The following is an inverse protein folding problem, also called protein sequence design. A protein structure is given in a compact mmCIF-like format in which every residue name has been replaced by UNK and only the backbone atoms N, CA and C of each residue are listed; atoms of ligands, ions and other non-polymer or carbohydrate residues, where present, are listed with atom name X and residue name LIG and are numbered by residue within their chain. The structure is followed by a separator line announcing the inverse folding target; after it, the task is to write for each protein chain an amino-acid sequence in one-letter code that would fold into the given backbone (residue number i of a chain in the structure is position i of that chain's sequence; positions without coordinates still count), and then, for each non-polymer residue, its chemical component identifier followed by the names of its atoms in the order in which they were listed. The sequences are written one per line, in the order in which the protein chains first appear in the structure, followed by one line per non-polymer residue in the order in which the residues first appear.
data_IF_938621750263
#
_entry.id   IF_938621750263
#
_cell.length_a   1.000
_cell.length_b   1.000
_cell.length_c   1.000
_cell.angle_alpha   90.00
_cell.angle_beta   90.00
_cell.angle_gamma   90.00
#
_symmetry.space_group_name_H-M   'P 1'
#
loop_
_entity.id
_entity.type
_entity.pdbx_description
1 polymer ?
#
# COMPACT_ATOMS: atom_id res chain seq x y z
N UNK A 1 10.89 24.95 19.08
CA UNK A 1 11.54 23.92 19.27
C UNK A 1 12.03 23.51 18.51
N UNK A 2 13.85 23.32 18.93
CA UNK A 2 15.08 22.89 18.58
C UNK A 2 15.06 21.37 17.87
N UNK A 3 15.00 21.14 16.75
CA UNK A 3 15.73 19.79 16.39
C UNK A 3 17.16 20.12 16.61
N UNK A 4 17.41 19.33 17.72
CA UNK A 4 19.16 19.16 17.49
C UNK A 4 19.33 18.54 16.06
N UNK A 5 20.94 18.77 15.65
CA UNK A 5 21.49 18.62 14.38
C UNK A 5 21.79 17.04 14.51
N UNK A 6 20.94 16.04 14.13
CA UNK A 6 21.17 15.00 14.58
C UNK A 6 21.85 14.43 13.28
N UNK A 7 23.13 14.50 13.35
CA UNK A 7 24.06 14.00 12.20
C UNK A 7 23.73 12.62 11.55
N UNK A 8 23.29 12.76 10.03
CA UNK A 8 22.68 11.47 9.25
C UNK A 8 23.56 10.61 9.43
N UNK A 9 22.97 9.16 9.76
CA UNK A 9 23.27 8.13 10.30
C UNK A 9 24.73 7.59 8.66
N UNK A 10 24.38 7.96 8.16
CA UNK A 10 25.55 7.59 7.22
C UNK A 10 26.79 8.52 6.84
N UNK A 11 26.75 9.27 7.79
CA UNK A 11 28.13 10.62 7.80
C UNK A 11 28.51 10.06 8.65
N UNK A 12 28.00 9.22 9.95
CA UNK A 12 28.98 9.00 10.83
C UNK A 12 30.40 8.26 10.33
N UNK A 13 31.73 8.10 11.76
CA UNK A 13 32.71 7.42 11.30
C UNK A 13 32.53 6.35 11.74
N UNK A 14 33.43 5.14 10.83
CA UNK A 14 33.20 3.63 11.16
C UNK A 14 33.04 3.00 12.88
N UNK A 15 33.71 3.60 13.86
CA UNK A 15 33.83 3.75 15.30
C UNK A 15 32.88 4.40 16.03
N UNK A 16 32.40 4.57 15.87
CA UNK A 16 30.64 5.32 15.80
C UNK A 16 29.44 4.25 15.69
N UNK A 17 29.45 4.04 14.40
CA UNK A 17 28.51 3.13 13.26
C UNK A 17 29.01 1.73 14.35
N UNK A 18 30.32 1.35 14.59
CA UNK A 18 30.10 -0.22 15.36
C UNK A 18 29.51 -0.12 16.88
N UNK A 19 30.05 1.17 17.98
CA UNK A 19 29.64 1.27 18.77
C UNK A 19 28.12 1.60 18.94
N UNK A 20 27.20 2.19 18.03
CA UNK A 20 25.83 2.46 17.88
C UNK A 20 24.98 1.34 17.72
N UNK A 21 25.53 0.39 16.90
CA UNK A 21 24.72 -1.08 16.36
C UNK A 21 25.19 -1.57 17.08
N UNK A 22 25.98 -1.57 18.16
CA UNK A 22 27.09 -2.85 18.88
C UNK A 22 27.43 -3.69 17.98
N UNK A 23 28.29 -3.34 17.47
CA UNK A 23 29.29 -4.55 17.16
C UNK A 23 30.49 -4.60 16.70
N UNK A 24 30.89 -5.33 15.63
CA UNK A 24 32.30 -5.52 15.33
C UNK A 24 32.78 -5.54 14.09
N UNK A 25 34.19 -5.26 14.17
CA UNK A 25 34.75 -5.04 12.07
C UNK A 25 34.18 -7.16 11.93
N UNK A 26 34.01 -7.76 12.72
CA UNK A 26 33.99 -9.53 12.50
C UNK A 26 32.57 -9.65 12.13
N UNK A 27 31.66 -8.19 12.56
CA UNK A 27 29.83 -8.79 12.53
C UNK A 27 29.55 -9.61 13.95
N UNK A 28 28.43 -9.73 13.88
CA UNK A 28 27.59 -10.45 15.23
C UNK A 28 28.07 -12.03 15.24
N UNK A 29 27.79 -12.45 16.37
CA UNK A 29 28.28 -13.59 16.79
C UNK A 29 26.80 -14.78 16.53
N UNK A 30 26.29 -15.88 16.32
CA UNK A 30 25.00 -16.29 15.92
C UNK A 30 23.98 -15.74 16.95
N UNK A 31 24.08 -16.46 17.65
CA UNK A 31 23.63 -16.05 18.89
C UNK A 31 23.28 -14.32 19.03
N UNK A 32 23.38 -13.77 19.08
CA UNK A 32 23.41 -12.12 18.45
C UNK A 32 22.46 -11.97 18.06
N UNK A 33 23.19 -12.39 16.03
CA UNK A 33 22.31 -12.52 14.97
C UNK A 33 20.36 -12.96 15.58
N UNK A 34 20.56 -14.48 16.10
CA UNK A 34 19.03 -14.93 16.33
C UNK A 34 18.80 -14.66 17.29
N UNK A 35 19.48 -13.50 18.45
CA UNK A 35 18.23 -12.71 19.51
C UNK A 35 17.90 -11.52 18.77
N UNK A 36 18.87 -10.45 18.11
CA UNK A 36 17.90 -9.47 17.03
C UNK A 36 16.63 -9.98 16.09
N UNK A 37 17.32 -11.25 15.29
CA UNK A 37 16.28 -11.69 14.22
C UNK A 37 14.80 -11.83 14.99
N UNK A 38 14.94 -12.24 17.16
CA UNK A 38 13.75 -12.62 17.28
C UNK A 38 13.20 -11.20 17.83
N UNK A 39 13.95 -10.10 18.37
CA UNK A 39 13.54 -8.64 18.70
C UNK A 39 13.07 -7.83 17.33
N UNK A 40 13.82 -7.82 16.20
CA UNK A 40 13.54 -6.81 14.81
C UNK A 40 12.15 -7.75 13.70
N UNK A 41 12.33 -8.64 14.05
CA UNK A 41 11.40 -9.82 12.80
C UNK A 41 12.53 -9.92 12.48
N UNK A 42 12.33 -10.63 10.84
CA UNK A 42 13.36 -10.95 9.11
C UNK A 42 12.94 -9.58 8.69
N UNK A 43 14.09 -9.41 7.84
CA UNK A 43 14.25 -8.17 7.02
C UNK A 43 13.44 -8.14 5.99
N UNK A 44 12.29 -8.52 5.68
CA UNK A 44 10.96 -8.70 4.97
C UNK A 44 10.20 -7.53 4.91
N UNK A 45 9.56 -7.13 3.74
CA UNK A 45 8.32 -6.60 4.30
C UNK A 45 7.14 -6.93 3.58
N UNK A 46 6.14 -6.52 4.66
CA UNK A 46 4.89 -6.83 5.11
C UNK A 46 4.31 -7.57 3.25
N UNK A 47 3.76 -8.20 2.72
CA UNK A 47 2.79 -8.73 1.43
C UNK A 47 2.01 -8.45 1.54
N UNK A 48 1.33 -7.11 1.24
CA UNK A 48 0.41 -6.22 1.16
C UNK A 48 -0.99 -7.40 0.95
N UNK A 49 -2.04 -7.24 1.85
CA UNK A 49 -3.31 -7.97 1.76
C UNK A 49 -3.49 -8.54 -0.09
N UNK A 50 -3.24 -9.75 -0.44
CA UNK A 50 -4.24 -9.49 -1.89
C UNK A 50 -5.49 -9.18 -1.83
N UNK A 51 -5.33 -7.94 -2.52
CA UNK A 51 -7.06 -7.48 -2.81
C UNK A 51 -7.89 -8.78 -3.59
N UNK A 52 -8.98 -9.40 -2.96
CA UNK A 52 -9.82 -10.22 -3.42
C UNK A 52 -10.44 -9.26 -4.70
N UNK A 53 -10.59 -10.19 -6.16
CA UNK A 53 -11.75 -8.83 -6.75
C UNK A 53 -13.06 -9.25 -6.37
N UNK A 54 -13.22 -9.75 -5.96
CA UNK A 54 -14.90 -9.16 -5.29
C UNK A 54 -15.01 -8.26 -4.14
N UNK A 55 -14.15 -7.93 -3.46
CA UNK A 55 -13.54 -6.71 -2.62
C UNK A 55 -13.18 -5.20 -3.50
N UNK A 56 -12.53 -5.87 -4.57
CA UNK A 56 -12.59 -4.14 -5.82
C UNK A 56 -13.79 -4.01 -6.04
N UNK A 57 -14.34 -4.80 -6.36
CA UNK A 57 -16.21 -4.63 -7.27
C UNK A 57 -16.83 -4.17 -6.18
N UNK A 58 -16.88 -4.89 -4.96
CA UNK A 58 -17.80 -4.05 -4.27
C UNK A 58 -17.18 -2.89 -3.64
N UNK A 59 -16.05 -2.26 -3.74
CA UNK A 59 -15.60 -0.77 -3.33
C UNK A 59 -15.88 0.14 -4.61
N UNK A 60 -16.16 -0.40 -5.76
CA UNK A 60 -16.55 0.40 -6.71
C UNK A 60 -18.06 1.27 -6.58
N UNK A 61 -18.87 0.32 -6.15
CA UNK A 61 -20.69 1.00 -6.06
C UNK A 61 -20.41 1.98 -4.17
N UNK A 62 -18.79 2.24 -3.86
CA UNK A 62 -18.93 3.32 -2.75
C UNK A 62 -18.30 4.80 -3.68
N UNK A 63 -18.02 4.67 -4.75
CA UNK A 63 -17.64 6.01 -5.67
C UNK A 63 -18.97 6.41 -6.23
N UNK A 64 -18.89 7.35 -5.95
CA UNK A 64 -20.28 8.61 -6.31
C UNK A 64 -20.57 8.72 -7.64
N UNK A 65 -19.27 8.85 -8.25
CA UNK A 65 -19.51 8.74 -9.91
C UNK A 65 -20.10 7.66 -10.55
N UNK A 66 -19.77 5.77 -10.19
CA UNK A 66 -20.24 4.94 -10.18
C UNK A 66 -21.68 5.29 -9.63
N UNK A 67 -22.24 5.57 -8.67
CA UNK A 67 -23.55 5.69 -8.21
C UNK A 67 -24.38 6.44 -9.37
N UNK A 68 -24.04 7.84 -9.76
CA UNK A 68 -24.11 8.76 -10.80
C UNK A 68 -24.80 8.10 -12.33
N UNK A 69 -23.87 6.74 -12.53
CA UNK A 69 -23.92 6.37 -13.70
C UNK A 69 -24.84 4.95 -13.45
N UNK A 70 -25.03 4.95 -12.27
CA UNK A 70 -25.73 3.54 -12.40
C UNK A 70 -27.62 4.20 -12.23
N UNK A 71 -27.08 5.68 -11.82
CA UNK A 71 -28.73 6.22 -11.69
C UNK A 71 -29.14 6.46 -13.13
N UNK A 72 -28.42 6.59 -13.81
CA UNK A 72 -28.59 7.42 -15.08
C UNK A 72 -28.28 6.01 -16.36
N UNK A 73 -28.26 5.03 -16.08
CA UNK A 73 -28.46 4.13 -16.69
C UNK A 73 -29.90 3.33 -16.47
N UNK A 74 -29.99 3.31 -15.14
CA UNK A 74 -31.50 3.28 -14.93
C UNK A 74 -32.47 3.56 -15.29
N UNK A 75 -32.64 5.40 -15.43
CA UNK A 75 -33.30 5.89 -15.79
C UNK A 75 -33.38 5.79 -17.49
N UNK A 76 -32.32 5.30 -18.26
CA UNK A 76 -31.93 5.91 -19.63
C UNK A 76 -32.99 4.51 -20.34
N UNK A 77 -32.54 3.08 -19.20
CA UNK A 77 -33.58 2.26 -19.89
C UNK A 77 -34.81 2.40 -19.52
N UNK A 78 -35.18 2.97 -18.11
CA UNK A 78 -36.80 3.30 -18.39
C UNK A 78 -37.15 4.06 -19.36
N UNK A 79 -36.99 4.98 -20.28
CA UNK A 79 -37.08 5.84 -21.18
C UNK A 79 -36.93 5.37 -22.16
N UNK A 80 -35.88 3.92 -22.35
CA UNK A 80 -36.47 2.67 -23.78
C UNK A 80 -35.53 3.41 -24.35
N UNK A 81 -34.38 3.95 -24.27
CA UNK A 81 -33.07 4.78 -24.82
C UNK A 81 -31.95 3.97 -24.93
N UNK A 82 -32.46 2.50 -25.59
CA UNK A 82 -31.15 1.56 -25.79
C UNK A 82 -29.97 1.61 -25.98
N UNK A 83 -29.79 2.83 -26.84
CA UNK A 83 -28.18 3.12 -27.00
C UNK A 83 -27.81 4.12 -26.45
N UNK A 84 -28.29 5.07 -25.44
CA UNK A 84 -27.84 5.44 -24.45
C UNK A 84 -27.89 4.91 -23.09
N UNK A 85 -27.87 3.79 -22.94
CA UNK A 85 -28.06 2.92 -21.66
C UNK A 85 -26.90 1.86 -22.49
N UNK A 86 -26.65 1.57 -23.63
CA UNK A 86 -25.56 1.05 -23.97
C UNK A 86 -24.78 1.44 -23.33
N UNK A 87 -24.29 2.52 -23.77
CA UNK A 87 -22.95 3.04 -23.99
C UNK A 87 -22.25 3.32 -22.46
N UNK A 88 -23.65 3.60 -21.80
CA UNK A 88 -23.21 4.31 -20.15
C UNK A 88 -22.59 2.83 -19.32
N UNK A 89 -23.33 1.66 -19.65
CA UNK A 89 -23.04 0.33 -19.06
C UNK A 89 -21.88 -0.17 -19.90
N UNK A 90 -21.23 0.53 -21.64
CA UNK A 90 -19.83 0.17 -22.10
C UNK A 90 -19.21 0.43 -20.88
N UNK A 91 -19.23 1.90 -20.75
CA UNK A 91 -18.13 3.05 -20.03
C UNK A 91 -17.56 2.76 -18.37
N UNK A 92 -18.86 1.82 -17.94
CA UNK A 92 -19.30 0.97 -16.59
C UNK A 92 -18.20 -0.14 -16.65
N UNK A 93 -18.32 -0.70 -17.40
CA UNK A 93 -17.22 -1.82 -17.60
C UNK A 93 -15.78 -1.78 -17.91
N UNK A 94 -15.80 -1.01 -18.65
CA UNK A 94 -14.45 -0.53 -19.17
C UNK A 94 -13.89 0.24 -17.97
N UNK A 95 -14.20 0.88 -16.87
CA UNK A 95 -13.69 1.13 -16.20
C UNK A 95 -13.23 0.27 -14.46
N UNK A 96 -13.47 -0.84 -15.05
CA UNK A 96 -13.58 -1.76 -14.13
C UNK A 96 -12.29 -2.74 -13.83
#
# INVERSE_FOLDING_TARGET
MSRSEERPWHALDVEEVLGTLSTTRSGLTDDEASERLRKYGPNELPTGRRLVALRIFANQFKDVFVAILLVATAISAFLGKVVDTLVIVAVVVANA
#
